data_IF_610420904779
#
_entry.id   IF_610420904779
#
_cell.length_a   1.000
_cell.length_b   1.000
_cell.length_c   1.000
_cell.angle_alpha   90.00
_cell.angle_beta   90.00
_cell.angle_gamma   90.00
#
_symmetry.space_group_name_H-M   'P 1'
#
loop_
_entity.id
_entity.type
_entity.pdbx_description
1 polymer ?
#
# COMPACT_ATOMS: atom_id res chain seq x y z
N UNK A 1 -12.77 -65.29 0.85
CA UNK A 1 -12.68 -64.63 1.45
C UNK A 1 -13.43 -62.82 1.09
N UNK A 2 -14.40 -62.87 2.00
CA UNK A 2 -14.84 -61.15 1.52
C UNK A 2 -15.17 -60.40 2.55
N UNK A 3 -14.00 -59.30 2.37
CA UNK A 3 -14.05 -58.12 3.31
C UNK A 3 -15.20 -57.56 4.08
N UNK A 4 -14.95 -58.15 6.06
CA UNK A 4 -16.17 -57.38 6.68
C UNK A 4 -15.04 -55.14 6.52
N UNK A 5 -16.14 -54.66 6.33
CA UNK A 5 -16.19 -53.69 6.37
C UNK A 5 -17.64 -53.04 7.29
N UNK A 6 -17.31 -52.91 8.31
CA UNK A 6 -18.07 -52.06 9.24
C UNK A 6 -18.14 -50.39 9.24
N UNK A 7 -19.10 -50.08 8.90
CA UNK A 7 -19.62 -48.40 8.55
C UNK A 7 -20.27 -47.82 10.08
N UNK A 8 -19.64 -47.39 10.73
CA UNK A 8 -20.24 -46.35 11.69
C UNK A 8 -19.15 -45.24 12.00
N UNK A 9 -18.77 -44.01 11.39
CA UNK A 9 -18.92 -42.98 12.11
C UNK A 9 -19.17 -41.54 12.15
N UNK A 10 -20.36 -41.42 12.43
CA UNK A 10 -20.74 -39.88 12.53
C UNK A 10 -20.69 -38.72 11.46
N UNK A 11 -21.51 -38.03 10.83
CA UNK A 11 -22.01 -36.94 10.27
C UNK A 11 -21.67 -35.90 11.53
N UNK A 12 -20.95 -35.25 11.19
CA UNK A 12 -20.88 -33.92 12.01
C UNK A 12 -21.41 -32.81 11.01
N UNK A 13 -22.67 -32.40 10.76
CA UNK A 13 -23.08 -31.24 10.27
C UNK A 13 -22.38 -29.88 10.29
N UNK A 14 -21.95 -29.19 9.39
CA UNK A 14 -21.14 -27.93 9.67
C UNK A 14 -22.36 -27.35 8.62
N UNK A 15 -23.00 -25.86 9.14
CA UNK A 15 -23.81 -25.21 8.96
C UNK A 15 -23.33 -24.52 7.60
N UNK A 16 -23.60 -24.47 6.47
CA UNK A 16 -23.03 -23.63 5.23
C UNK A 16 -23.81 -22.65 5.19
N UNK A 17 -23.36 -21.64 6.20
CA UNK A 17 -23.86 -20.13 6.23
C UNK A 17 -23.42 -19.24 5.13
N UNK A 18 -24.16 -19.17 3.90
CA UNK A 18 -23.84 -18.07 2.92
C UNK A 18 -23.73 -16.71 2.79
N UNK A 19 -22.57 -16.24 2.54
CA UNK A 19 -22.03 -14.95 2.67
C UNK A 19 -23.06 -14.02 1.69
N UNK A 20 -23.72 -13.29 2.39
CA UNK A 20 -24.42 -11.64 1.29
C UNK A 20 -24.30 -10.61 2.66
N UNK A 21 -23.95 -9.52 2.19
CA UNK A 21 -23.69 -8.19 3.29
C UNK A 21 -24.90 -8.13 3.85
N UNK A 22 -24.18 -7.42 4.53
CA UNK A 22 -25.13 -6.01 5.65
C UNK A 22 -24.18 -5.24 6.50
N UNK A 23 -24.54 -4.10 5.73
CA UNK A 23 -23.45 -2.67 5.90
C UNK A 23 -23.94 -2.35 7.56
N UNK A 24 -22.86 -1.55 8.22
CA UNK A 24 -23.18 -0.17 9.49
C UNK A 24 -23.22 -0.82 10.64
N UNK A 25 -22.39 -1.15 11.90
CA UNK A 25 -21.92 0.52 11.79
C UNK A 25 -20.91 0.20 13.02
N UNK A 26 -19.70 0.81 12.53
CA UNK A 26 -18.34 0.71 13.27
C UNK A 26 -18.79 2.04 13.96
N UNK A 27 -18.64 2.04 15.37
CA UNK A 27 -18.56 3.09 16.46
C UNK A 27 -17.23 3.56 16.05
N UNK A 28 -16.85 5.61 15.80
CA UNK A 28 -16.02 6.25 15.76
C UNK A 28 -14.81 6.04 16.72
N UNK A 29 -14.19 5.17 16.65
CA UNK A 29 -12.80 4.88 16.60
C UNK A 29 -12.12 5.72 16.61
N UNK A 30 -11.72 6.27 17.28
CA UNK A 30 -11.12 8.04 17.12
C UNK A 30 -9.91 7.87 15.62
N UNK A 31 -10.48 8.41 14.57
CA UNK A 31 -9.65 8.46 13.43
C UNK A 31 -8.65 8.72 13.98
N UNK A 32 -7.03 7.79 13.02
CA UNK A 32 -5.30 8.24 13.32
C UNK A 32 -5.78 9.10 12.41
N UNK A 33 -5.05 10.55 13.15
CA UNK A 33 -5.33 11.66 12.53
C UNK A 33 -4.74 11.37 11.17
N UNK A 34 -5.83 11.66 9.80
CA UNK A 34 -5.49 11.49 8.78
C UNK A 34 -4.02 12.60 8.04
N UNK A 35 -3.22 12.83 7.69
CA UNK A 35 -3.21 13.88 7.44
C UNK A 35 -3.71 14.24 7.02
N UNK A 36 -4.22 15.49 6.96
CA UNK A 36 -5.16 16.59 7.00
C UNK A 36 -4.52 17.76 6.20
N UNK A 37 -3.41 18.22 6.26
CA UNK A 37 -2.89 19.34 5.89
C UNK A 37 -1.20 18.81 5.24
N UNK A 38 -1.16 19.98 3.96
CA UNK A 38 0.03 19.53 3.27
C UNK A 38 1.19 19.33 4.32
N UNK A 39 1.71 20.28 5.25
CA UNK A 39 2.57 20.21 6.53
C UNK A 39 2.62 18.33 6.97
N UNK A 40 1.48 17.80 7.77
CA UNK A 40 1.47 16.94 8.05
C UNK A 40 2.05 15.52 6.81
N UNK A 41 1.40 16.04 5.50
CA UNK A 41 1.92 14.92 4.46
C UNK A 41 3.50 15.13 4.19
N UNK A 42 3.87 15.82 4.55
CA UNK A 42 5.37 16.76 4.07
C UNK A 42 6.30 15.98 5.43
N UNK A 43 5.63 15.77 6.43
CA UNK A 43 6.41 15.06 7.87
C UNK A 43 6.40 13.76 7.65
N UNK A 44 5.58 12.85 7.00
CA UNK A 44 5.42 11.72 6.25
C UNK A 44 6.61 11.29 5.77
N UNK A 45 6.77 12.14 4.56
CA UNK A 45 7.20 12.07 3.60
C UNK A 45 8.79 12.36 3.78
N UNK A 46 8.88 13.08 4.93
CA UNK A 46 10.39 13.25 4.72
C UNK A 46 10.65 12.08 6.05
N UNK A 47 9.79 11.04 6.75
CA UNK A 47 10.70 10.25 7.57
C UNK A 47 10.52 8.97 6.87
N UNK A 48 11.89 8.92 7.25
CA UNK A 48 13.12 7.76 6.09
C UNK A 48 12.55 6.27 6.72
N UNK A 49 11.45 6.10 7.89
CA UNK A 49 10.56 5.25 8.37
C UNK A 49 9.51 4.71 7.58
N UNK A 50 9.14 5.65 6.65
CA UNK A 50 7.80 5.35 6.15
C UNK A 50 8.28 5.59 4.60
N UNK A 51 8.42 4.87 4.13
CA UNK A 51 8.88 5.01 2.36
C UNK A 51 7.47 5.27 1.71
N UNK A 52 7.10 6.12 0.86
CA UNK A 52 6.06 6.57 -0.21
C UNK A 52 5.96 6.27 -0.98
N UNK A 53 5.08 5.96 -1.96
CA UNK A 53 4.85 5.59 -3.29
C UNK A 53 3.82 6.41 -3.58
N UNK A 54 3.74 6.72 -4.96
CA UNK A 54 2.49 6.65 -5.68
C UNK A 54 2.22 5.82 -7.27
N UNK A 55 1.07 5.78 -7.31
CA UNK A 55 0.65 4.84 -8.12
C UNK A 55 0.05 5.79 -8.97
N UNK A 56 0.19 5.94 -10.59
CA UNK A 56 -0.20 5.49 -11.60
C UNK A 56 -1.00 5.10 -12.32
N UNK A 57 -2.41 4.90 -12.80
CA UNK A 57 -2.95 4.19 -13.37
C UNK A 57 -2.92 4.37 -14.31
N UNK A 58 -3.13 3.82 -15.98
CA UNK A 58 -3.39 3.59 -16.95
C UNK A 58 -4.83 4.39 -17.56
N UNK A 59 -5.83 4.71 -16.09
CA UNK A 59 -6.67 5.37 -16.33
C UNK A 59 -6.69 6.76 -15.76
N UNK A 60 -5.40 7.29 -15.84
CA UNK A 60 -5.12 8.79 -15.01
C UNK A 60 -5.10 9.00 -13.70
N UNK A 61 -5.62 7.93 -13.22
CA UNK A 61 -6.32 8.37 -11.08
C UNK A 61 -4.87 7.72 -10.74
N UNK A 62 -4.46 8.83 -10.05
CA UNK A 62 -3.21 8.70 -9.34
C UNK A 62 -3.45 8.52 -7.21
N UNK A 63 -2.69 7.79 -7.10
CA UNK A 63 -2.87 7.03 -5.41
C UNK A 63 -1.64 7.45 -4.91
N UNK A 64 -1.49 8.16 -3.69
CA UNK A 64 -0.65 8.29 -2.80
C UNK A 64 -0.36 7.45 -1.98
N UNK A 65 0.26 6.57 -1.48
CA UNK A 65 0.23 5.92 -0.29
C UNK A 65 1.63 5.46 0.46
N UNK A 66 1.81 5.37 1.87
CA UNK A 66 2.86 5.09 2.59
C UNK A 66 2.83 4.16 3.71
N UNK A 67 3.67 3.65 3.87
CA UNK A 67 3.77 2.26 4.71
C UNK A 67 3.97 2.83 6.33
N UNK A 68 2.62 2.46 7.01
CA UNK A 68 2.36 2.50 8.42
C UNK A 68 3.17 1.90 8.96
N UNK A 69 4.40 1.70 9.92
CA UNK A 69 4.73 0.83 10.77
C UNK A 69 4.07 0.53 11.53
N UNK A 70 4.30 -1.08 12.10
CA UNK A 70 3.41 -1.28 13.28
C UNK A 70 3.48 -0.65 14.54
N UNK A 71 2.39 -0.15 15.27
CA UNK A 71 2.59 0.35 16.53
C UNK A 71 2.74 -0.50 17.80
N UNK A 72 3.52 -0.35 18.15
CA UNK A 72 3.93 -2.15 19.34
C UNK A 72 2.92 -1.61 20.44
N UNK A 73 2.26 -0.28 21.09
CA UNK A 73 1.46 -0.37 21.82
C UNK A 73 -0.21 -1.11 21.54
N UNK A 74 -0.43 -0.85 20.49
CA UNK A 74 -1.65 -1.11 19.82
C UNK A 74 -1.73 -2.61 19.21
N UNK A 75 -0.49 -2.78 18.52
CA UNK A 75 -0.24 -3.83 17.44
C UNK A 75 -1.15 -3.48 16.13
N UNK A 76 -1.28 -2.27 15.99
CA UNK A 76 -1.93 -1.62 14.49
C UNK A 76 -0.60 -0.86 13.92
N UNK A 77 -0.87 -1.28 12.23
CA UNK A 77 -0.19 -1.15 11.45
C UNK A 77 0.39 -2.15 10.57
N UNK A 78 1.81 -1.97 9.64
CA UNK A 78 2.09 -2.85 8.88
C UNK A 78 1.40 -2.80 7.59
N UNK A 79 0.49 -1.87 7.27
CA UNK A 79 -0.32 -1.60 6.23
C UNK A 79 0.48 -0.28 5.56
N UNK A 80 -0.51 0.12 4.19
CA UNK A 80 -0.01 0.96 2.96
C UNK A 80 -1.63 1.75 3.63
N UNK A 81 -1.06 2.95 3.72
CA UNK A 81 -2.36 4.03 4.59
C UNK A 81 -2.49 5.05 2.94
N UNK A 82 -3.85 5.43 2.80
CA UNK A 82 -3.61 6.42 1.63
C UNK A 82 -3.35 8.14 2.39
N UNK A 83 -2.42 8.59 1.51
CA UNK A 83 -2.50 9.91 1.55
C UNK A 83 -3.38 11.30 0.82
N UNK A 84 -3.85 12.00 1.19
CA UNK A 84 -4.49 13.04 0.51
C UNK A 84 -4.06 13.42 -1.18
N UNK A 85 -4.47 13.04 -2.52
CA UNK A 85 -4.30 12.89 -3.52
C UNK A 85 -3.86 14.69 -3.95
N UNK A 86 -4.93 15.43 -3.64
CA UNK A 86 -4.60 16.88 -3.46
C UNK A 86 -3.48 17.88 -2.92
N UNK A 87 -3.19 17.73 -2.01
CA UNK A 87 -1.92 18.04 -1.31
C UNK A 87 -0.72 17.31 -1.81
N UNK A 88 -0.77 16.17 -2.47
CA UNK A 88 0.51 15.68 -2.92
C UNK A 88 0.51 15.99 -4.67
N UNK A 89 -0.57 16.44 -5.20
CA UNK A 89 -0.36 17.12 -6.14
C UNK A 89 0.38 18.45 -6.09
N UNK A 90 -0.38 18.99 -5.32
CA UNK A 90 0.41 20.89 -5.06
C UNK A 90 1.62 20.97 -4.51
N UNK A 91 1.73 19.94 -3.39
CA UNK A 91 3.41 19.76 -3.33
C UNK A 91 4.37 19.27 -4.60
N UNK A 92 3.96 18.19 -5.27
CA UNK A 92 4.64 17.54 -6.69
C UNK A 92 4.62 19.41 -7.81
N UNK A 93 3.70 19.98 -7.81
CA UNK A 93 3.13 21.34 -8.50
C UNK A 93 4.57 22.04 -8.06
N UNK A 94 4.31 22.52 -6.77
CA UNK A 94 5.69 23.77 -5.91
C UNK A 94 6.35 22.52 -6.00
N UNK A 95 7.18 21.80 -6.16
CA UNK A 95 8.76 20.90 -6.41
C UNK A 95 9.50 20.77 -5.11
N UNK A 96 8.36 21.00 -4.35
CA UNK A 96 8.59 20.00 -2.46
C UNK A 96 8.78 18.46 -2.39
N UNK A 97 8.00 17.56 -3.46
CA UNK A 97 8.40 16.87 -3.50
C UNK A 97 8.72 15.94 -4.54
N UNK A 98 9.62 15.01 -4.94
CA UNK A 98 10.09 14.43 -6.45
C UNK A 98 9.95 12.61 -6.22
N UNK A 99 9.34 13.12 -7.48
CA UNK A 99 9.29 11.65 -8.09
C UNK A 99 10.42 10.74 -8.64
N UNK A 100 10.98 9.79 -7.45
CA UNK A 100 12.30 8.81 -7.78
C UNK A 100 11.79 7.93 -9.32
N UNK A 101 12.57 6.76 -9.19
CA UNK A 101 12.68 5.68 -10.64
C UNK A 101 11.03 5.24 -10.74
N UNK A 102 10.52 5.03 -12.31
CA UNK A 102 9.43 4.86 -12.11
C UNK A 102 9.73 3.01 -12.27
N UNK A 103 8.64 2.10 -11.59
CA UNK A 103 8.28 1.04 -11.57
C UNK A 103 7.44 0.88 -12.77
N UNK A 104 7.51 0.76 -14.14
CA UNK A 104 6.51 0.46 -14.91
C UNK A 104 5.39 -0.98 -15.14
N UNK A 105 4.97 -1.01 -14.35
CA UNK A 105 3.47 -2.30 -14.68
C UNK A 105 3.05 -2.06 -15.97
N UNK A 106 1.80 -2.80 -16.72
CA UNK A 106 1.17 -2.99 -17.97
C UNK A 106 -0.15 -2.35 -17.61
N UNK A 107 -0.43 -1.48 -16.10
CA UNK A 107 -1.56 -1.38 -15.63
C UNK A 107 -1.30 -0.08 -14.99
N UNK A 108 -0.26 0.34 -14.30
CA UNK A 108 0.04 1.41 -13.94
C UNK A 108 1.61 1.64 -13.68
N UNK A 109 2.02 2.89 -13.35
CA UNK A 109 3.24 3.16 -12.55
C UNK A 109 3.08 3.46 -11.86
N UNK A 110 4.15 2.90 -10.82
CA UNK A 110 4.59 2.94 -9.14
C UNK A 110 6.26 3.82 -9.36
N UNK A 111 5.68 5.27 -8.71
CA UNK A 111 6.54 6.15 -8.26
C UNK A 111 7.30 6.02 -7.00
N UNK A 112 8.20 5.99 -6.30
CA UNK A 112 9.00 6.68 -5.30
C UNK A 112 8.51 7.85 -4.98
N UNK A 113 7.83 8.00 -3.98
CA UNK A 113 8.18 9.74 -3.37
C UNK A 113 8.70 10.13 -2.72
N UNK A 114 10.11 11.06 -2.47
CA UNK A 114 10.39 11.81 -1.69
C UNK A 114 10.56 13.22 -1.87
N UNK A 115 10.68 13.79 -0.34
CA UNK A 115 10.92 15.23 -0.52
C UNK A 115 12.03 15.78 -0.63
N UNK A 116 11.96 16.86 -1.92
CA UNK A 116 12.69 17.42 -2.62
C UNK A 116 14.18 18.61 -1.77
N UNK A 117 14.67 17.51 -1.18
CA UNK A 117 16.66 18.40 -0.62
C UNK A 117 16.46 19.18 -2.17
N UNK A 118 16.53 20.54 -1.37
CA UNK A 118 16.83 21.66 -2.14
C UNK A 118 18.35 21.44 -2.16
N UNK A 119 19.21 20.66 -3.16
CA UNK A 119 20.79 20.66 -3.02
C UNK A 119 20.43 19.28 -3.85
N UNK A 120 20.83 18.54 -4.89
CA UNK A 120 21.41 17.57 -4.88
C UNK A 120 19.91 16.41 -5.96
N UNK A 121 19.95 17.07 -8.03
CA UNK A 121 20.32 15.77 -8.98
C UNK A 121 19.95 14.50 -9.14
N UNK A 122 19.65 14.42 -10.45
CA UNK A 122 18.78 13.36 -11.06
C UNK A 122 19.45 11.87 -10.69
N UNK A 123 18.16 10.44 -10.86
CA UNK A 123 18.55 9.36 -10.76
C UNK A 123 18.64 8.88 -11.66
N UNK A 124 20.21 9.02 -12.47
CA UNK A 124 20.26 8.57 -13.15
C UNK A 124 19.90 6.89 -13.45
N UNK A 125 19.18 6.81 -14.18
CA UNK A 125 18.47 5.16 -15.46
C UNK A 125 19.82 3.81 -14.74
N UNK A 126 19.59 3.14 -13.94
CA UNK A 126 19.81 1.54 -13.52
C UNK A 126 19.29 0.72 -14.29
N UNK A 127 18.91 0.60 -15.36
CA UNK A 127 18.75 -0.73 -16.09
C UNK A 127 19.46 -1.27 -15.64
N UNK A 128 19.34 -2.81 -14.76
CA UNK A 128 20.15 -4.21 -14.50
C UNK A 128 18.83 -4.82 -14.35
N UNK A 129 18.93 -4.93 -15.85
CA UNK A 129 17.93 -6.24 -16.94
C UNK A 129 18.83 -7.30 -16.18
N UNK A 130 18.25 -8.12 -15.62
CA UNK A 130 19.25 -9.65 -14.94
C UNK A 130 18.82 -10.40 -16.42
N UNK A 131 20.48 -10.50 -17.21
CA UNK A 131 20.80 -11.91 -17.78
C UNK A 131 20.89 -12.73 -16.92
N UNK A 132 19.80 -13.35 -17.77
CA UNK A 132 19.63 -14.92 -18.18
C UNK A 132 20.72 -15.93 -17.56
N UNK A 133 20.79 -16.55 -16.26
CA UNK A 133 21.64 -17.54 -16.34
C UNK A 133 20.93 -19.23 -16.89
N UNK A 134 21.55 -19.37 -18.04
CA UNK A 134 21.50 -20.83 -18.45
C UNK A 134 22.78 -21.12 -18.60
N UNK A 135 23.28 -22.04 -17.84
CA UNK A 135 24.30 -22.41 -17.83
C UNK A 135 24.16 -24.17 -17.09
#
# INVERSE_FOLDING_TARGET
MLATVDRSNTLVDLPTVRRRRARASAAPAAAPTSPGTAADVLRIIADPCTPTYVTVFANGRRRYSYWRPIDPATGRGGCYAALPTAECDELQAAGRITLGEPVVDPNRTTYRVRTATRVAQAPARAVTQERRRVA
#
